data_IF_098379874332
#
_entry.id   IF_098379874332
#
_cell.length_a   1.000
_cell.length_b   1.000
_cell.length_c   1.000
_cell.angle_alpha   90.00
_cell.angle_beta   90.00
_cell.angle_gamma   90.00
#
_symmetry.space_group_name_H-M   'P 1'
#
loop_
_entity.id
_entity.type
_entity.pdbx_description
1 polymer ?
#
# COMPACT_ATOMS: atom_id res chain seq x y z
N UNK A 1 13.07 -2.31 19.35
CA UNK A 1 11.56 -3.22 19.65
C UNK A 1 10.10 -2.11 19.74
N UNK A 2 9.54 -2.49 19.21
CA UNK A 2 8.35 -1.97 18.26
C UNK A 2 7.60 -2.32 19.36
N UNK A 3 6.93 -1.38 20.49
CA UNK A 3 5.83 -1.46 21.38
C UNK A 3 4.40 -1.21 20.42
N UNK A 4 3.91 -1.72 20.20
CA UNK A 4 2.20 -2.38 19.65
C UNK A 4 1.76 -2.46 20.39
N UNK A 5 0.62 -2.15 21.23
CA UNK A 5 -0.10 -2.93 22.09
C UNK A 5 -0.59 -4.51 21.65
N UNK A 6 -0.04 -5.39 21.79
CA UNK A 6 -0.47 -6.26 21.06
C UNK A 6 -1.61 -7.53 22.00
N UNK A 7 -2.76 -6.59 21.41
CA UNK A 7 -4.52 -7.48 21.62
C UNK A 7 -4.35 -8.62 20.94
N UNK A 8 -4.91 -9.71 21.59
CA UNK A 8 -5.22 -11.18 21.25
C UNK A 8 -6.15 -10.83 20.13
N UNK A 9 -6.40 -11.42 18.87
CA UNK A 9 -7.80 -11.56 17.89
C UNK A 9 -8.68 -11.45 18.99
N UNK A 10 -9.98 -10.63 19.16
CA UNK A 10 -11.28 -10.43 19.50
C UNK A 10 -12.48 -11.23 18.35
N UNK A 11 -12.76 -12.32 18.35
CA UNK A 11 -13.67 -12.81 17.07
C UNK A 11 -15.20 -12.70 17.60
N UNK A 12 -16.09 -12.85 16.98
CA UNK A 12 -17.35 -13.54 18.02
C UNK A 12 -18.06 -14.47 17.11
N UNK A 13 -19.55 -15.17 17.95
CA UNK A 13 -19.54 -16.55 17.67
C UNK A 13 -19.82 -17.14 16.15
N UNK A 14 -19.39 -16.10 15.18
CA UNK A 14 -19.64 -16.25 13.28
C UNK A 14 -17.50 -16.20 13.35
N UNK A 15 -17.18 -16.87 14.28
CA UNK A 15 -15.36 -17.17 14.28
C UNK A 15 -14.78 -17.49 13.00
N UNK A 16 -15.68 -18.59 12.16
CA UNK A 16 -14.48 -19.68 11.15
C UNK A 16 -14.41 -18.90 9.59
N UNK A 17 -15.09 -17.79 9.65
CA UNK A 17 -14.53 -16.91 8.80
C UNK A 17 -14.31 -15.99 8.95
N UNK A 18 -13.94 -15.50 9.73
CA UNK A 18 -13.16 -14.00 9.89
C UNK A 18 -11.61 -14.01 10.43
N UNK A 19 -10.69 -13.12 9.82
CA UNK A 19 -9.64 -13.27 9.93
C UNK A 19 -9.37 -11.42 10.66
N UNK A 20 -8.27 -11.20 10.78
CA UNK A 20 -7.35 -9.79 11.51
C UNK A 20 -6.22 -9.49 11.08
N UNK A 21 -6.23 -8.26 10.43
CA UNK A 21 -5.15 -7.58 9.66
C UNK A 21 -4.07 -6.74 10.48
N UNK A 22 -3.05 -7.12 10.32
CA UNK A 22 -2.18 -5.91 11.40
C UNK A 22 -1.61 -5.55 10.40
N UNK A 23 -1.79 -4.21 10.51
CA UNK A 23 -1.69 -3.15 9.67
C UNK A 23 -0.28 -2.69 10.05
N UNK A 24 0.99 -2.54 9.43
CA UNK A 24 2.10 -2.10 9.58
C UNK A 24 1.53 -0.19 8.27
N UNK A 25 2.05 1.14 8.85
CA UNK A 25 1.91 1.98 8.70
C UNK A 25 2.77 3.21 8.87
N UNK A 26 3.34 4.06 8.35
CA UNK A 26 4.25 5.16 8.69
C UNK A 26 5.49 5.33 8.81
N UNK A 27 6.19 3.27 8.17
CA UNK A 27 7.59 2.93 8.70
C UNK A 27 8.13 3.24 7.13
N UNK A 28 8.92 2.85 6.80
CA UNK A 28 10.15 2.61 5.35
C UNK A 28 10.76 1.02 5.32
N UNK A 29 10.51 0.41 4.31
CA UNK A 29 11.30 -0.81 4.10
C UNK A 29 12.78 -0.05 3.96
N UNK A 30 13.36 -0.62 4.56
CA UNK A 30 15.49 -0.86 4.37
C UNK A 30 15.33 -2.00 4.32
N UNK A 31 16.35 -2.11 3.39
CA UNK A 31 17.38 -3.61 2.98
C UNK A 31 18.94 -3.40 3.85
N UNK A 32 19.12 -4.68 4.37
CA UNK A 32 20.17 -4.67 5.66
C UNK A 32 20.99 -5.97 4.87
N UNK A 33 21.63 -6.07 4.31
CA UNK A 33 22.66 -7.13 4.68
C UNK A 33 21.80 -8.38 3.86
N UNK A 34 21.11 -7.81 2.51
CA UNK A 34 19.87 -8.12 1.72
C UNK A 34 18.86 -9.27 2.72
N UNK A 35 18.53 -8.60 3.79
CA UNK A 35 17.23 -8.74 4.32
C UNK A 35 16.47 -7.35 4.19
N UNK A 36 15.32 -8.04 4.13
CA UNK A 36 14.21 -6.68 3.88
C UNK A 36 13.82 -6.84 5.26
N UNK A 37 13.72 -5.39 5.61
CA UNK A 37 13.05 -4.52 7.13
C UNK A 37 12.16 -4.06 7.31
N UNK A 38 11.20 -3.73 7.68
CA UNK A 38 10.53 -2.02 7.98
C UNK A 38 10.84 -1.63 9.47
N UNK A 39 11.17 -0.38 9.08
CA UNK A 39 11.20 0.21 10.06
C UNK A 39 10.60 1.41 10.81
N UNK A 40 10.30 1.98 11.56
CA UNK A 40 10.08 3.10 12.41
C UNK A 40 8.81 3.55 11.82
N UNK A 41 7.87 2.45 11.56
CA UNK A 41 6.81 2.38 11.29
C UNK A 41 5.15 1.73 12.85
N UNK A 42 4.24 2.42 12.63
CA UNK A 42 3.39 1.92 13.32
C UNK A 42 2.63 0.46 13.10
N UNK A 43 2.00 -0.28 13.96
CA UNK A 43 1.31 -1.77 13.84
C UNK A 43 -0.26 -0.88 14.31
N UNK A 44 -0.93 -1.17 13.40
CA UNK A 44 -2.83 -1.08 13.75
C UNK A 44 -3.70 -2.83 13.59
N UNK A 45 -4.80 -2.76 14.62
CA UNK A 45 -5.40 -3.74 13.78
C UNK A 45 -6.52 -3.64 13.46
N UNK A 46 -7.10 -4.44 12.45
CA UNK A 46 -8.42 -4.50 11.72
C UNK A 46 -9.29 -6.05 12.01
N UNK A 47 -9.51 -5.56 13.20
CA UNK A 47 -10.73 -7.16 13.71
C UNK A 47 -11.81 -7.39 13.08
N UNK A 48 -12.12 -8.94 12.70
CA UNK A 48 -13.55 -9.35 12.24
C UNK A 48 -13.23 -9.10 10.32
N UNK A 49 -12.37 -9.09 9.81
CA UNK A 49 -12.79 -9.15 8.35
C UNK A 49 -13.09 -10.10 7.75
N UNK A 50 -14.51 -10.48 7.13
CA UNK A 50 -14.75 -11.94 6.45
C UNK A 50 -13.89 -11.90 5.08
N UNK A 51 -13.32 -13.32 4.88
CA UNK A 51 -12.75 -13.05 4.22
C UNK A 51 -13.91 -13.66 2.58
N UNK A 52 -15.15 -14.26 2.60
CA UNK A 52 -15.56 -13.85 1.81
C UNK A 52 -16.28 -12.52 1.19
N UNK A 53 -16.29 -11.37 1.69
CA UNK A 53 -16.52 -9.91 1.50
C UNK A 53 -15.35 -9.26 1.42
N UNK A 54 -14.10 -9.52 1.59
CA UNK A 54 -13.09 -9.00 1.85
C UNK A 54 -12.73 -8.38 0.27
N UNK A 55 -12.59 -7.32 0.09
CA UNK A 55 -11.87 -6.62 -1.26
C UNK A 55 -10.97 -5.08 -1.01
N UNK A 56 -9.98 -4.94 -1.90
CA UNK A 56 -9.08 -3.82 -1.49
C UNK A 56 -10.23 -2.70 -1.45
N UNK A 57 -11.24 -2.30 -2.13
CA UNK A 57 -12.30 -1.50 -1.58
C UNK A 57 -12.56 -1.13 -0.10
N UNK A 58 -12.25 -2.18 0.46
CA UNK A 58 -12.77 -2.58 1.72
C UNK A 58 -11.88 -1.72 2.96
N UNK A 59 -10.57 -2.25 2.54
CA UNK A 59 -9.66 -1.56 2.65
C UNK A 59 -9.52 -0.15 2.88
N UNK A 60 -9.36 0.47 1.64
CA UNK A 60 -9.31 2.20 1.54
C UNK A 60 -10.58 3.14 2.13
N UNK A 61 -11.79 2.19 2.25
CA UNK A 61 -12.90 2.29 3.92
C UNK A 61 -12.09 2.36 5.34
N UNK A 62 -11.66 1.24 5.30
CA UNK A 62 -11.16 1.51 6.66
C UNK A 62 -10.13 2.41 6.83
N UNK A 63 -9.12 2.81 5.52
CA UNK A 63 -8.14 3.54 5.53
C UNK A 63 -8.86 5.17 5.82
N UNK A 64 -9.98 4.92 5.55
CA UNK A 64 -10.70 6.55 5.67
C UNK A 64 -11.35 6.96 7.22
N UNK A 65 -11.33 5.45 7.51
CA UNK A 65 -11.66 5.78 9.48
C UNK A 65 -10.60 5.98 10.03
N UNK A 66 -9.68 5.40 9.95
CA UNK A 66 -8.36 5.45 10.62
C UNK A 66 -7.69 6.81 10.16
N UNK A 67 -8.15 7.53 9.09
CA UNK A 67 -7.88 8.91 8.87
C UNK A 67 -6.27 8.94 8.35
N UNK A 68 -5.99 7.73 7.98
CA UNK A 68 -4.83 7.52 6.98
C UNK A 68 -5.15 7.96 5.76
N UNK A 69 -4.29 9.09 5.08
CA UNK A 69 -4.05 9.67 3.61
C UNK A 69 -4.16 8.84 2.92
N UNK A 70 -4.99 9.01 1.79
CA UNK A 70 -4.97 8.04 0.53
C UNK A 70 -4.34 9.12 -0.55
N UNK A 71 -3.94 8.61 -1.89
CA UNK A 71 -4.08 7.02 -2.18
C UNK A 71 -2.66 6.40 -1.14
N UNK A 72 -3.43 5.05 -1.11
CA UNK A 72 -1.99 4.14 -0.72
C UNK A 72 -1.97 2.87 -1.23
N UNK A 73 -1.00 2.15 -1.53
CA UNK A 73 -0.31 0.83 -2.14
C UNK A 73 -0.76 -0.30 -0.84
N UNK A 74 -0.85 -1.17 -1.30
CA UNK A 74 -1.13 -2.67 -0.15
C UNK A 74 -0.32 -3.24 -0.41
N UNK A 75 0.61 -4.29 0.44
CA UNK A 75 1.12 -5.18 0.10
C UNK A 75 0.87 -6.01 1.86
N UNK A 76 0.51 -7.69 1.30
CA UNK A 76 0.84 -8.19 2.31
C UNK A 76 2.16 -9.50 2.53
N UNK A 77 2.72 -9.91 3.50
CA UNK A 77 3.66 -10.44 3.93
C UNK A 77 3.07 -12.00 3.71
N UNK A 78 3.61 -13.03 2.86
CA UNK A 78 3.03 -14.37 3.07
C UNK A 78 3.16 -15.36 4.02
N UNK A 79 2.66 -15.96 4.88
CA UNK A 79 2.83 -16.84 5.85
C UNK A 79 4.28 -17.35 5.42
N UNK A 80 4.46 -17.66 6.98
CA UNK A 80 6.01 -18.69 7.25
C UNK A 80 7.17 -17.77 6.21
N UNK A 81 7.11 -16.89 5.65
CA UNK A 81 7.70 -16.14 4.60
C UNK A 81 8.36 -14.84 5.48
N UNK A 82 9.55 -14.46 5.13
CA UNK A 82 10.41 -13.19 5.55
C UNK A 82 10.01 -12.20 5.01
N UNK A 83 9.90 -10.92 4.98
CA UNK A 83 9.65 -9.76 4.37
C UNK A 83 10.70 -10.02 2.75
N UNK A 84 11.94 -10.14 2.77
CA UNK A 84 12.61 -10.66 1.55
C UNK A 84 12.04 -11.10 0.41
N UNK A 85 11.59 -12.85 1.32
CA UNK A 85 10.85 -13.93 -0.23
C UNK A 85 9.22 -13.48 -0.05
N UNK A 86 8.72 -12.96 1.03
CA UNK A 86 7.37 -13.12 1.30
C UNK A 86 6.42 -11.80 0.93
N UNK A 87 6.95 -10.76 0.63
CA UNK A 87 6.14 -9.37 0.30
C UNK A 87 5.62 -9.57 -0.99
N UNK A 88 4.33 -9.23 -0.76
CA UNK A 88 3.21 -9.43 -2.45
C UNK A 88 2.57 -8.47 -2.34
N UNK A 89 2.81 -7.23 -3.68
CA UNK A 89 1.97 -6.22 -3.77
C UNK A 89 0.51 -6.75 -3.94
N UNK A 90 -0.41 -6.11 -3.42
CA UNK A 90 -2.18 -6.46 -3.75
C UNK A 90 -1.95 -5.31 -5.29
N UNK A 91 -1.89 -5.55 -5.96
CA UNK A 91 -2.17 -5.05 -7.41
C UNK A 91 -3.09 -5.35 -8.12
N UNK A 92 -4.02 -6.66 -8.22
CA UNK A 92 -4.54 -7.56 -9.00
C UNK A 92 -5.09 -8.63 -7.84
N UNK A 93 -6.51 -8.65 -7.89
CA UNK A 93 -7.61 -9.64 -7.78
C UNK A 93 -6.58 -10.98 -7.32
N UNK A 94 -6.08 -11.69 -8.30
CA UNK A 94 -5.24 -12.76 -7.70
C UNK A 94 -4.35 -12.75 -6.90
N UNK A 95 -3.47 -11.86 -6.41
CA UNK A 95 -3.05 -11.63 -5.32
C UNK A 95 -3.86 -11.68 -4.09
N UNK A 96 -5.17 -11.01 -3.91
CA UNK A 96 -5.63 -10.98 -2.93
C UNK A 96 -6.76 -11.94 -2.68
N UNK A 97 -6.62 -13.33 -3.48
CA UNK A 97 -7.28 -14.56 -3.37
C UNK A 97 -6.42 -15.35 -2.83
N UNK A 98 -5.06 -14.92 -3.29
CA UNK A 98 -3.87 -16.09 -2.36
C UNK A 98 -3.82 -15.83 -1.13
N UNK A 99 -3.84 -14.15 -0.74
CA UNK A 99 -3.40 -13.33 0.41
C UNK A 99 -4.65 -14.47 1.08
N UNK A 100 -6.21 -14.30 0.92
CA UNK A 100 -6.82 -15.19 1.48
C UNK A 100 -7.31 -16.36 1.91
N UNK A 101 -6.33 -17.38 0.91
CA UNK A 101 -5.75 -18.83 0.80
C UNK A 101 -5.04 -18.85 2.07
N UNK A 102 -3.85 -17.86 1.76
CA UNK A 102 -2.78 -17.76 2.92
C UNK A 102 -3.20 -17.57 4.71
N UNK A 103 -4.14 -16.81 4.44
CA UNK A 103 -5.08 -16.61 5.92
C UNK A 103 -5.11 -17.85 7.01
N UNK A 104 -5.73 -19.04 5.93
CA UNK A 104 -5.96 -19.72 6.26
C UNK A 104 -6.43 -20.27 8.10
N UNK A 105 -5.44 -21.24 8.25
CA UNK A 105 -5.53 -20.93 9.90
C UNK A 105 -5.21 -20.07 10.62
N UNK A 106 -3.84 -19.74 9.97
CA UNK A 106 -3.36 -18.36 10.53
C UNK A 106 -4.01 -17.13 11.23
N UNK A 107 -5.62 -17.30 10.39
CA UNK A 107 -6.93 -16.18 10.58
C UNK A 107 -5.99 -14.58 10.80
N UNK A 108 -4.72 -14.42 10.63
CA UNK A 108 -4.19 -12.80 10.65
C UNK A 108 -3.16 -12.79 9.51
N UNK A 109 -3.31 -11.84 8.77
CA UNK A 109 -2.34 -11.17 7.95
C UNK A 109 -1.76 -9.94 8.36
N UNK A 110 -0.09 -10.24 7.91
CA UNK A 110 0.81 -8.77 8.38
C UNK A 110 0.47 -8.20 6.90
N UNK A 111 0.10 -6.62 6.83
CA UNK A 111 -0.39 -5.85 5.82
C UNK A 111 0.92 -4.95 5.82
N UNK A 112 1.48 -3.99 4.97
CA UNK A 112 1.67 -3.34 5.02
C UNK A 112 1.31 -1.73 4.03
N UNK A 113 1.42 -0.86 4.56
CA UNK A 113 0.90 0.31 3.93
C UNK A 113 1.77 0.73 3.09
N UNK A 114 1.73 1.38 1.53
CA UNK A 114 3.23 1.68 0.53
C UNK A 114 2.42 2.71 0.28
N UNK A 115 3.00 4.11 1.20
CA UNK A 115 3.10 5.33 0.31
C UNK A 115 2.76 5.45 -0.96
N UNK A 116 2.01 6.24 -1.87
CA UNK A 116 2.27 6.40 -3.39
C UNK A 116 3.49 7.04 -3.25
N UNK A 117 4.31 6.50 -4.27
CA UNK A 117 5.79 6.76 -4.78
C UNK A 117 4.93 8.87 -4.95
N UNK A 118 5.25 9.49 -4.32
CA UNK A 118 5.17 11.49 -4.67
C UNK A 118 5.88 11.50 -5.58
N UNK A 119 5.92 11.39 -6.67
CA UNK A 119 7.39 12.43 -7.66
C UNK A 119 7.49 13.38 -6.62
N UNK A 120 8.63 13.80 -6.15
CA UNK A 120 9.36 14.46 -5.54
C UNK A 120 9.16 15.81 -6.58
N UNK A 121 8.27 16.15 -6.55
CA UNK A 121 8.51 17.72 -7.70
C UNK A 121 9.05 18.58 -7.00
N UNK A 122 10.72 18.72 -7.62
CA UNK A 122 11.51 20.07 -7.14
C UNK A 122 11.25 20.95 -7.59
N UNK A 123 11.35 22.30 -6.77
CA UNK A 123 11.14 23.24 -7.47
C UNK A 123 11.15 23.92 -8.70
N UNK A 124 12.57 23.36 -9.28
CA UNK A 124 13.03 23.36 -10.82
C UNK A 124 12.19 22.67 -11.64
N UNK A 125 11.47 21.85 -11.15
CA UNK A 125 10.66 21.08 -12.33
C UNK A 125 9.52 22.07 -13.23
N UNK A 126 9.35 23.31 -12.68
CA UNK A 126 8.09 24.52 -13.45
C UNK A 126 8.89 24.70 -14.19
N UNK A 127 10.83 24.48 -14.68
CA UNK A 127 11.43 25.41 -15.58
C UNK A 127 11.33 24.73 -16.41
N UNK A 128 10.41 23.68 -16.41
CA UNK A 128 10.88 22.84 -18.24
C UNK A 128 9.50 22.41 -18.51
N UNK A 129 8.23 23.01 -18.13
CA UNK A 129 6.71 23.05 -18.53
C UNK A 129 6.77 24.48 -18.88
N UNK A 130 7.73 25.37 -18.46
CA UNK A 130 7.39 26.87 -19.36
C UNK A 130 8.71 26.70 -20.99
N UNK A 131 9.46 25.90 -20.81
CA UNK A 131 9.79 25.59 -21.91
C UNK A 131 9.40 24.99 -23.30
N UNK A 132 9.17 23.92 -22.57
CA UNK A 132 8.16 23.29 -23.63
C UNK A 132 6.70 23.89 -24.48
N UNK A 133 6.36 24.45 -23.85
CA UNK A 133 5.24 25.76 -24.47
C UNK A 133 5.34 26.27 -25.55
N UNK A 134 7.04 27.18 -24.72
CA UNK A 134 8.01 28.41 -25.54
C UNK A 134 7.96 27.66 -27.45
N UNK A 135 8.21 26.53 -27.05
CA UNK A 135 8.98 25.43 -28.48
C UNK A 135 8.20 24.94 -29.14
N UNK A 136 6.37 24.79 -28.63
CA UNK A 136 5.32 24.37 -29.33
C UNK A 136 4.93 25.65 -29.92
N UNK A 137 4.87 27.00 -29.79
CA UNK A 137 4.07 28.37 -29.65
C UNK A 137 4.98 28.81 -31.53
N UNK A 138 6.28 28.87 -31.19
CA UNK A 138 7.72 29.17 -32.56
C UNK A 138 7.24 28.17 -33.67
N UNK A 139 6.72 27.03 -33.34
CA UNK A 139 6.95 25.70 -34.39
C UNK A 139 5.48 26.23 -35.51
N UNK A 140 4.54 26.66 -34.78
CA UNK A 140 3.07 26.63 -35.58
C UNK A 140 3.19 28.59 -35.90
N UNK A 141 3.82 29.64 -36.08
CA UNK A 141 4.28 30.57 -36.40
C UNK A 141 4.37 30.94 -37.68
N UNK A 142 6.12 29.63 -37.79
CA UNK A 142 6.31 29.32 -38.70
C UNK A 142 5.65 28.86 -40.13
N UNK A 143 4.61 28.14 -39.86
CA UNK A 143 3.88 27.56 -40.97
C UNK A 143 2.57 28.19 -41.76
N UNK A 144 2.21 29.33 -40.76
CA UNK A 144 0.73 30.05 -41.11
C UNK A 144 1.81 31.51 -42.12
N UNK A 145 3.23 31.74 -42.63
CA UNK A 145 3.24 32.68 -43.44
C UNK A 145 3.63 32.08 -45.01
N UNK A 146 3.41 30.86 -45.55
CA UNK A 146 4.14 30.54 -46.40
C UNK A 146 2.56 29.80 -47.59
N UNK A 147 1.37 30.21 -47.40
CA UNK A 147 0.59 30.13 -48.57
C UNK A 147 -0.05 31.33 -49.03
#
# INVERSE_FOLDING_TARGET
>A
MLRGDYHPPEYGENYQECFTIKLFHGGIFANKDNNCLYEGGKVDYIDNCYASYFSTMSLDRVMNVTKIPLPMGYAYKRSRLNLTHGLTRLTIDQHLAEMLQDVGSMRTVEMYLIPPVVPYYFPWDYSIHVELQDRTSTTKEKMCRDN
#
